data_IF_729151360451
#
_entry.id   IF_729151360451
#
_cell.length_a   1.000
_cell.length_b   1.000
_cell.length_c   1.000
_cell.angle_alpha   90.00
_cell.angle_beta   90.00
_cell.angle_gamma   90.00
#
_symmetry.space_group_name_H-M   'P 1'
#
loop_
_entity.id
_entity.type
_entity.pdbx_description
1 polymer ?
#
# COMPACT_ATOMS: atom_id res chain seq x y z
N UNK A 1 -17.45 -14.23 -8.37
CA UNK A 1 -16.92 -12.71 -8.34
C UNK A 1 -18.14 -12.51 -6.88
N UNK A 2 -17.37 -12.11 -5.72
CA UNK A 2 -18.11 -11.46 -4.66
C UNK A 2 -18.24 -10.41 -5.29
N UNK A 3 -19.34 -9.37 -4.55
CA UNK A 3 -19.36 -8.15 -4.62
C UNK A 3 -18.65 -7.58 -3.93
N UNK A 4 -17.96 -6.35 -4.12
CA UNK A 4 -16.99 -5.88 -3.44
C UNK A 4 -17.48 -5.18 -2.05
N UNK A 5 -18.68 -5.27 -1.64
CA UNK A 5 -19.88 -4.90 -0.48
C UNK A 5 -19.68 -6.58 0.12
N UNK A 6 -19.70 -7.64 -0.39
CA UNK A 6 -19.70 -8.54 0.45
C UNK A 6 -18.55 -9.29 0.51
N UNK A 7 -17.45 -8.60 0.96
CA UNK A 7 -16.03 -8.83 1.16
C UNK A 7 -15.42 -8.31 2.50
N UNK A 8 -16.43 -6.70 2.75
CA UNK A 8 -15.34 -5.57 3.29
C UNK A 8 -15.35 -6.59 4.51
N UNK A 9 -14.33 -6.09 5.34
CA UNK A 9 -13.88 -6.45 6.67
C UNK A 9 -14.38 -8.00 7.18
N UNK A 10 -14.29 -8.58 6.10
CA UNK A 10 -14.41 -9.94 6.48
C UNK A 10 -13.69 -11.08 5.36
N UNK A 11 -12.42 -10.70 4.59
CA UNK A 11 -11.50 -11.28 4.14
C UNK A 11 -10.60 -11.28 4.04
N UNK A 12 -9.75 -12.51 4.12
CA UNK A 12 -10.29 -13.64 3.66
C UNK A 12 -10.88 -14.66 4.53
N UNK A 13 -11.25 -14.21 5.82
CA UNK A 13 -12.01 -15.02 7.04
C UNK A 13 -12.77 -13.44 7.64
N UNK A 14 -14.03 -13.68 8.63
CA UNK A 14 -14.68 -13.57 9.79
C UNK A 14 -13.26 -12.71 10.25
N UNK A 15 -13.58 -11.41 10.88
CA UNK A 15 -12.41 -10.71 11.95
C UNK A 15 -12.36 -11.72 13.84
N UNK A 16 -13.14 -12.55 13.36
CA UNK A 16 -13.31 -13.72 14.63
C UNK A 16 -12.48 -14.99 14.83
N UNK A 17 -11.81 -15.02 12.98
CA UNK A 17 -11.54 -16.13 12.58
C UNK A 17 -9.82 -16.03 12.15
N UNK A 18 -9.20 -14.59 12.59
CA UNK A 18 -8.06 -14.75 12.37
C UNK A 18 -6.93 -15.45 12.30
N UNK A 19 -5.99 -16.04 11.67
CA UNK A 19 -5.11 -16.52 11.92
C UNK A 19 -3.78 -16.74 10.94
N UNK A 20 -2.52 -17.24 10.96
CA UNK A 20 -1.43 -16.99 10.14
C UNK A 20 -2.30 -17.49 8.85
N UNK A 21 -2.39 -17.21 7.78
CA UNK A 21 -2.60 -17.78 6.21
C UNK A 21 -1.53 -17.39 5.42
N UNK A 22 -1.66 -18.00 4.64
CA UNK A 22 -1.09 -17.89 3.18
C UNK A 22 -2.51 -17.72 1.83
N UNK A 23 -2.43 -16.84 1.27
CA UNK A 23 -3.52 -16.77 0.22
C UNK A 23 -2.81 -16.52 -1.17
N UNK A 24 -2.93 -17.34 -1.72
CA UNK A 24 -2.71 -17.00 -3.33
C UNK A 24 -3.19 -16.46 -4.14
N UNK A 25 -2.46 -16.26 -5.09
CA UNK A 25 -3.02 -15.26 -6.62
C UNK A 25 -4.02 -15.30 -6.60
N UNK A 26 -4.42 -16.78 -6.76
CA UNK A 26 -5.66 -17.25 -7.15
C UNK A 26 -6.85 -17.58 -6.69
N UNK A 27 -6.73 -16.88 -5.62
CA UNK A 27 -7.90 -16.58 -4.09
C UNK A 27 -8.50 -15.50 -4.33
N UNK A 28 -7.90 -14.43 -4.62
CA UNK A 28 -7.90 -12.55 -4.74
C UNK A 28 -9.39 -12.62 -4.94
N UNK A 29 -9.93 -11.73 -4.28
CA UNK A 29 -11.66 -11.47 -4.88
C UNK A 29 -11.32 -10.35 -5.65
N UNK A 30 -11.85 -10.41 -6.90
CA UNK A 30 -11.91 -9.76 -8.19
C UNK A 30 -13.12 -8.65 -8.40
N UNK A 31 -13.40 -7.52 -8.42
CA UNK A 31 -14.00 -6.81 -8.99
C UNK A 31 -13.62 -5.38 -9.72
N UNK A 32 -14.53 -5.44 -10.59
CA UNK A 32 -14.65 -4.06 -11.16
C UNK A 32 -14.78 -2.92 -9.99
N UNK A 33 -14.34 -1.83 -10.03
CA UNK A 33 -14.77 -0.13 -9.41
C UNK A 33 -14.27 1.11 -10.09
N UNK A 34 -15.41 1.84 -10.14
CA UNK A 34 -16.91 1.77 -9.79
C UNK A 34 -17.31 0.53 -10.16
N UNK A 35 -18.32 -0.56 -9.97
CA UNK A 35 -18.83 -1.43 -10.30
C UNK A 35 -20.15 -1.51 -11.41
N UNK A 36 -20.02 0.12 -11.34
CA UNK A 36 -21.52 0.63 -12.36
C UNK A 36 -21.27 1.13 -13.79
N UNK A 37 -20.27 1.53 -14.18
CA UNK A 37 -19.13 2.09 -15.32
C UNK A 37 -17.77 1.25 -15.36
N UNK A 38 -18.29 0.08 -16.28
CA UNK A 38 -16.74 -0.27 -16.96
C UNK A 38 -15.77 0.40 -18.17
N UNK A 39 -16.02 1.62 -18.37
CA UNK A 39 -15.68 2.71 -18.75
C UNK A 39 -14.48 3.09 -17.94
N UNK A 40 -14.64 3.75 -16.94
CA UNK A 40 -13.85 4.20 -15.85
C UNK A 40 -13.50 3.26 -14.31
N UNK A 41 -14.22 1.85 -15.15
CA UNK A 41 -13.37 1.16 -13.39
C UNK A 41 -12.00 0.69 -13.70
N UNK A 42 -11.58 0.53 -12.85
CA UNK A 42 -10.24 -0.12 -12.75
C UNK A 42 -10.42 -1.82 -12.22
N UNK A 43 -10.05 -2.58 -12.55
CA UNK A 43 -9.88 -4.06 -12.25
C UNK A 43 -9.07 -3.95 -10.58
N UNK A 44 -9.58 -4.55 -9.76
CA UNK A 44 -9.66 -4.64 -8.36
C UNK A 44 -9.04 -5.86 -8.04
N UNK A 45 -8.19 -6.33 -7.08
CA UNK A 45 -7.95 -7.84 -6.90
C UNK A 45 -7.67 -7.18 -4.99
N UNK A 46 -8.59 -7.45 -4.38
CA UNK A 46 -9.16 -7.31 -3.19
C UNK A 46 -7.96 -8.67 -2.00
N UNK A 47 -7.08 -8.90 -1.08
CA UNK A 47 -6.27 -9.89 -0.69
C UNK A 47 -6.44 -9.78 0.62
N UNK A 48 -7.05 -8.71 1.49
CA UNK A 48 -7.26 -8.55 2.73
C UNK A 48 -8.29 -7.15 2.77
N UNK A 49 -9.09 -7.77 3.45
CA UNK A 49 -10.01 -7.12 4.19
C UNK A 49 -10.41 -7.16 5.75
N UNK A 50 -9.84 -6.59 6.40
CA UNK A 50 -10.38 -6.79 8.40
C UNK A 50 -11.15 -5.89 8.44
N UNK A 51 -11.35 -5.50 9.87
CA UNK A 51 -11.35 -4.70 10.59
C UNK A 51 -10.43 -3.66 10.81
N UNK A 52 -9.11 -3.98 10.57
CA UNK A 52 -7.82 -3.11 10.94
C UNK A 52 -7.41 -2.53 9.55
N UNK A 53 -7.77 -2.89 8.47
CA UNK A 53 -6.84 -2.38 6.71
C UNK A 53 -7.59 -3.17 5.74
N UNK A 54 -7.65 -2.61 4.57
CA UNK A 54 -7.38 -3.18 3.35
C UNK A 54 -6.34 -3.16 2.63
N UNK A 55 -6.17 -4.64 1.95
CA UNK A 55 -4.93 -4.59 1.43
C UNK A 55 -5.32 -5.35 0.13
N UNK A 56 -4.79 -4.37 -1.48
CA UNK A 56 -5.13 -5.07 -2.32
C UNK A 56 -4.19 -4.41 -3.63
N UNK A 57 -4.92 -4.71 -5.14
CA UNK A 57 -4.42 -3.86 -6.15
C UNK A 57 -5.69 -3.77 -7.43
N UNK A 58 -5.09 -2.68 -7.54
CA UNK A 58 -5.79 -2.13 -8.88
C UNK A 58 -4.66 -2.41 -10.22
N UNK A 59 -5.37 -2.53 -11.24
CA UNK A 59 -4.81 -2.40 -12.48
C UNK A 59 -5.93 -1.26 -13.34
N UNK A 60 -5.23 -0.51 -14.08
CA UNK A 60 -5.15 -0.02 -15.38
C UNK A 60 -5.07 -0.09 -16.58
N UNK A 61 -5.61 -0.47 -17.73
CA UNK A 61 -5.23 -0.35 -19.23
C UNK A 61 -4.29 0.62 -19.39
N UNK A 62 -3.63 0.30 -20.55
CA UNK A 62 -2.95 1.80 -21.47
C UNK A 62 -3.90 2.96 -21.70
N UNK A 63 -3.20 3.84 -21.72
CA UNK A 63 -4.25 5.03 -21.45
C UNK A 63 -5.76 5.58 -20.69
N UNK A 64 -5.97 4.35 -19.16
CA UNK A 64 -6.80 4.35 -18.80
C UNK A 64 -6.79 5.23 -17.33
N UNK A 65 -7.72 5.53 -16.91
CA UNK A 65 -7.91 6.06 -15.93
C UNK A 65 -8.87 6.14 -14.82
N UNK A 66 -9.02 5.65 -13.32
CA UNK A 66 -10.23 5.62 -12.82
C UNK A 66 -10.95 6.41 -11.98
N UNK A 67 -11.99 6.80 -12.73
CA UNK A 67 -13.11 7.67 -12.34
C UNK A 67 -14.25 7.30 -11.88
N UNK A 68 -15.00 8.45 -10.98
CA UNK A 68 -14.62 9.45 -10.69
C UNK A 68 -13.33 9.72 -9.51
N UNK A 69 -12.87 10.60 -8.77
CA UNK A 69 -11.85 10.75 -7.69
C UNK A 69 -12.62 10.06 -6.74
N UNK A 70 -12.35 9.42 -6.18
CA UNK A 70 -11.84 8.30 -5.20
C UNK A 70 -11.43 9.05 -3.55
N UNK A 71 -11.85 8.58 -2.33
CA UNK A 71 -11.51 8.90 -0.76
C UNK A 71 -11.79 8.22 -0.52
N UNK A 72 -11.04 8.05 0.89
CA UNK A 72 -11.02 6.91 1.93
C UNK A 72 -11.42 7.95 3.42
N UNK A 73 -11.89 7.17 4.40
CA UNK A 73 -11.90 7.58 5.42
C UNK A 73 -10.94 7.33 6.38
N UNK A 74 -9.76 6.28 5.78
CA UNK A 74 -8.52 6.17 6.49
C UNK A 74 -7.34 6.88 5.67
N UNK A 75 -6.36 6.61 6.01
CA UNK A 75 -5.20 6.90 4.98
C UNK A 75 -4.79 5.69 3.83
N UNK A 76 -3.93 6.44 2.87
CA UNK A 76 -3.91 5.61 1.86
C UNK A 76 -2.53 5.43 1.61
N UNK A 77 -1.69 4.33 1.90
CA UNK A 77 -0.31 4.18 0.77
C UNK A 77 -0.16 3.46 -0.98
N UNK A 78 0.42 3.95 -1.63
CA UNK A 78 0.50 3.02 -2.70
C UNK A 78 2.25 2.66 -2.88
N UNK A 79 2.09 1.11 -3.43
CA UNK A 79 3.33 0.43 -4.24
C UNK A 79 3.25 0.38 -5.44
N UNK A 80 4.08 0.94 -6.68
CA UNK A 80 3.46 0.79 -7.48
C UNK A 80 4.49 -0.74 -8.01
N UNK A 81 4.01 -1.71 -8.38
CA UNK A 81 4.14 -2.61 -8.81
C UNK A 81 4.10 -3.01 -10.32
N UNK A 82 3.49 -2.32 -10.66
CA UNK A 82 3.70 -1.90 -12.67
C UNK A 82 3.53 -0.67 -13.21
N UNK A 83 4.91 0.44 -12.86
CA UNK A 83 4.12 1.63 -13.73
C UNK A 83 4.68 2.26 -15.07
N UNK A 84 4.97 3.56 -15.14
CA UNK A 84 4.73 4.20 -14.64
C UNK A 84 3.54 4.95 -14.85
N UNK A 85 2.66 5.58 -13.77
CA UNK A 85 1.56 6.16 -12.91
C UNK A 85 1.46 8.03 -12.89
N UNK A 86 0.66 8.10 -12.79
CA UNK A 86 0.36 9.55 -12.59
C UNK A 86 -0.84 9.86 -11.49
N UNK A 87 -0.66 9.96 -10.29
CA UNK A 87 -1.80 10.65 -9.42
C UNK A 87 -1.97 11.65 -9.28
N UNK A 88 -2.83 12.30 -9.24
CA UNK A 88 -3.43 13.25 -9.30
C UNK A 88 -4.32 13.63 -8.47
N UNK A 89 -4.30 14.57 -7.02
CA UNK A 89 -5.64 15.01 -6.17
C UNK A 89 -5.90 15.88 -6.36
N UNK A 90 -7.42 16.00 -6.16
CA UNK A 90 -8.47 16.90 -5.98
C UNK A 90 -8.23 18.50 -5.61
N UNK A 91 -7.23 18.71 -5.03
CA UNK A 91 -5.96 19.77 -4.82
C UNK A 91 -5.25 20.71 -5.56
N UNK A 92 -5.13 19.85 -6.62
CA UNK A 92 -4.41 19.76 -7.89
C UNK A 92 -2.84 19.88 -7.72
N UNK A 93 -2.13 18.68 -6.77
CA UNK A 93 -1.09 17.71 -6.34
C UNK A 93 -0.97 16.89 -7.92
N UNK A 94 0.17 16.66 -8.46
CA UNK A 94 0.40 15.55 -9.46
C UNK A 94 1.88 14.55 -9.21
N UNK A 95 1.80 13.62 -9.13
CA UNK A 95 2.48 12.65 -8.50
C UNK A 95 2.89 11.52 -9.40
N UNK A 96 3.97 11.51 -10.57
CA UNK A 96 4.00 11.09 -11.25
C UNK A 96 5.22 9.72 -10.49
N UNK A 97 4.80 8.24 -10.82
CA UNK A 97 5.57 7.20 -10.26
C UNK A 97 5.87 6.03 -10.70
N UNK A 98 7.17 5.68 -10.65
CA UNK A 98 7.68 4.64 -11.40
C UNK A 98 7.51 3.54 -10.87
N UNK A 99 7.59 2.11 -11.27
CA UNK A 99 7.77 1.00 -10.52
C UNK A 99 8.90 1.01 -9.42
N UNK A 100 8.23 0.49 -8.06
CA UNK A 100 9.03 0.88 -6.96
C UNK A 100 8.73 1.59 -6.29
N UNK A 101 8.25 2.88 -6.09
CA UNK A 101 8.12 4.16 -5.85
C UNK A 101 6.60 3.76 -5.33
N UNK A 102 6.35 5.07 -4.16
CA UNK A 102 5.35 4.55 -3.19
C UNK A 102 4.71 5.92 -3.52
N UNK A 103 3.46 6.22 -2.83
CA UNK A 103 2.76 7.38 -2.34
C UNK A 103 1.93 7.35 -1.00
N UNK A 104 2.02 8.53 -0.21
CA UNK A 104 1.00 8.63 0.62
C UNK A 104 -0.08 9.49 0.34
N UNK A 105 -1.24 8.78 0.57
CA UNK A 105 -2.58 10.13 1.32
C UNK A 105 -3.35 9.89 1.76
N UNK A 106 -3.21 11.01 2.96
CA UNK A 106 -4.30 11.30 4.06
C UNK A 106 -5.00 10.68 3.86
N UNK A 107 -6.27 10.55 4.98
CA UNK A 107 -7.66 10.74 5.02
C UNK A 107 -7.96 11.97 4.70
N UNK A 108 -9.39 11.60 3.53
CA UNK A 108 -10.46 12.71 3.11
C UNK A 108 -9.61 13.25 1.72
N UNK A 109 -7.83 12.77 1.67
CA UNK A 109 -7.19 13.32 0.30
C UNK A 109 -8.46 12.87 -1.32
N UNK A 110 -8.93 13.75 -1.89
CA UNK A 110 -9.55 13.14 -3.08
C UNK A 110 -8.35 12.89 -4.02
N UNK A 111 -8.21 11.39 -4.92
CA UNK A 111 -7.59 11.24 -5.58
C UNK A 111 -7.95 10.54 -7.01
N UNK A 112 -7.07 10.63 -8.03
CA UNK A 112 -7.12 9.16 -9.41
C UNK A 112 -5.96 9.59 -9.43
N UNK A 113 -5.98 8.08 -10.72
CA UNK A 113 -4.27 7.67 -10.90
C UNK A 113 -4.63 7.50 -12.76
N UNK A 114 -4.30 8.04 -13.01
CA UNK A 114 -3.45 8.10 -14.40
C UNK A 114 -2.78 7.26 -15.42
N UNK A 115 -3.02 6.17 -15.97
CA UNK A 115 -2.39 5.57 -16.55
C UNK A 115 -1.78 5.63 -17.99
N UNK A 116 -0.77 6.71 -18.61
CA UNK A 116 -0.03 6.90 -19.86
C UNK A 116 1.05 6.51 -20.75
N UNK A 117 1.26 5.22 -20.00
CA UNK A 117 1.80 4.29 -20.66
C UNK A 117 1.36 2.96 -21.81
N UNK A 118 2.07 2.36 -22.10
CA UNK A 118 1.35 1.89 -23.48
C UNK A 118 1.17 0.22 -22.51
N UNK A 119 1.70 0.54 -21.87
CA UNK A 119 1.67 -1.44 -20.75
C UNK A 119 0.47 -1.29 -19.86
N UNK A 120 0.00 -1.95 -19.02
CA UNK A 120 -1.06 -2.04 -17.61
C UNK A 120 -0.59 -1.40 -16.69
N UNK A 121 -0.76 -0.26 -16.10
CA UNK A 121 -0.38 0.06 -14.60
C UNK A 121 -1.24 -0.97 -13.42
N UNK A 122 -0.19 -1.51 -12.40
CA UNK A 122 -0.47 -2.42 -11.19
C UNK A 122 0.14 -1.90 -10.09
N UNK A 123 -0.80 -1.51 -9.22
CA UNK A 123 -1.12 -0.66 -8.25
C UNK A 123 -1.15 -1.70 -6.74
N UNK A 124 -0.32 -1.60 -6.27
CA UNK A 124 -0.68 -2.41 -4.55
C UNK A 124 -1.01 -1.15 -3.68
N UNK A 125 -2.01 -1.21 -2.96
CA UNK A 125 -3.10 -0.18 -1.97
C UNK A 125 -2.88 -1.09 -0.85
N UNK A 126 -2.73 -0.14 0.52
CA UNK A 126 -2.86 0.19 1.61
C UNK A 126 -3.84 0.65 2.23
N UNK A 127 -4.72 0.85 2.50
CA UNK A 127 -5.86 1.58 3.46
C UNK A 127 -5.77 1.08 4.90
N UNK A 128 -6.10 2.10 5.78
CA UNK A 128 -5.99 1.81 7.03
C UNK A 128 -6.09 2.83 7.96
N UNK A 129 -7.12 2.93 8.83
CA UNK A 129 -7.91 1.78 9.49
C UNK A 129 -9.03 1.39 8.87
N UNK A 130 -9.66 2.68 7.83
CA UNK A 130 -10.74 1.92 6.97
C UNK A 130 -10.80 2.12 5.32
N UNK A 131 -11.11 1.67 4.67
CA UNK A 131 -11.23 1.86 3.31
C UNK A 131 -12.61 2.83 2.75
N UNK A 132 -13.64 2.16 3.53
CA UNK A 132 -15.04 2.98 3.08
C UNK A 132 -15.78 3.08 4.52
N UNK A 133 -16.26 4.51 4.17
CA UNK A 133 -17.23 4.69 5.03
C UNK A 133 -18.54 4.16 4.64
N UNK A 134 -20.13 4.41 5.11
CA UNK A 134 -21.62 3.77 5.02
C UNK A 134 -22.01 3.89 3.68
N UNK A 135 -21.01 4.54 2.61
CA UNK A 135 -21.70 5.46 1.32
C UNK A 135 -20.30 5.01 0.48
N UNK A 136 -20.63 4.08 -0.05
CA UNK A 136 -19.87 3.54 -1.06
C UNK A 136 -20.40 2.83 -2.57
N UNK A 137 -19.95 3.67 -3.88
CA UNK A 137 -18.83 4.91 -3.75
C UNK A 137 -19.41 6.03 -2.82
N UNK A 138 -18.26 7.41 -2.56
CA UNK A 138 -18.99 8.38 -1.88
C UNK A 138 -20.40 9.01 -2.21
N UNK A 139 -21.25 9.19 -1.53
CA UNK A 139 -22.61 10.12 -2.15
C UNK A 139 -22.25 11.48 -2.49
N UNK A 140 -20.84 12.04 -2.74
CA UNK A 140 -20.99 13.38 -2.83
C UNK A 140 -19.21 13.50 -3.41
N UNK A 141 -19.09 13.40 -4.96
CA UNK A 141 -18.14 13.61 -5.66
C UNK A 141 -17.59 14.83 -6.29
N UNK A 142 -16.76 15.70 -5.85
CA UNK A 142 -16.26 17.06 -6.34
C UNK A 142 -16.39 16.95 -8.10
N UNK A 143 -16.72 17.78 -8.89
CA UNK A 143 -16.85 17.99 -10.22
C UNK A 143 -15.62 18.89 -10.58
N UNK A 144 -15.61 18.84 -11.87
CA UNK A 144 -14.15 19.33 -12.41
C UNK A 144 -13.92 20.80 -11.92
N UNK A 145 -15.13 21.57 -11.39
CA UNK A 145 -15.01 23.35 -10.84
C UNK A 145 -14.80 23.39 -9.77
N UNK A 146 -14.25 22.35 -8.89
CA UNK A 146 -14.31 21.85 -7.38
C UNK A 146 -13.00 21.30 -7.36
N UNK A 147 -12.20 20.57 -8.31
CA UNK A 147 -10.71 20.58 -8.42
C UNK A 147 -9.98 21.54 -9.36
N UNK A 148 -8.58 20.91 -8.82
CA UNK A 148 -7.44 21.92 -10.04
C UNK A 148 -6.62 20.97 -11.01
N UNK A 149 -7.17 21.41 -12.14
CA UNK A 149 -5.81 20.93 -13.13
C UNK A 149 -5.17 22.14 -14.23
N UNK A 150 -4.40 21.56 -14.94
CA UNK A 150 -3.55 22.67 -15.74
C UNK A 150 -4.69 23.48 -16.98
N UNK A 151 -5.14 24.87 -16.16
CA UNK A 151 -5.63 25.56 -17.13
C UNK A 151 -7.10 25.50 -16.64
N UNK A 152 -7.61 25.07 -15.32
CA UNK A 152 -8.98 24.48 -14.52
C UNK A 152 -9.50 26.29 -14.82
N UNK A 153 -10.72 26.43 -14.82
CA UNK A 153 -11.66 27.56 -14.53
C UNK A 153 -11.43 28.48 -13.64
N UNK A 154 -11.07 27.56 -12.56
CA UNK A 154 -11.63 28.24 -11.22
C UNK A 154 -10.33 27.69 -10.22
N UNK A 155 -9.13 27.34 -10.79
CA UNK A 155 -8.13 27.69 -10.16
C UNK A 155 -7.55 28.70 -9.50
N UNK A 156 -7.81 29.61 -9.60
CA UNK A 156 -7.58 31.01 -8.68
C UNK A 156 -8.05 31.08 -7.62
N UNK A 157 -9.22 30.14 -7.58
CA UNK A 157 -10.20 30.44 -6.42
C UNK A 157 -10.56 29.34 -5.51
N UNK A 158 -9.61 28.20 -6.03
CA UNK A 158 -9.31 27.28 -5.09
C UNK A 158 -8.03 27.25 -4.25
N UNK A 159 -7.60 26.61 -3.24
CA UNK A 159 -7.15 26.72 -1.95
C UNK A 159 -5.40 26.70 -2.66
N UNK A 160 -4.49 27.30 -2.54
CA UNK A 160 -3.01 27.55 -2.96
C UNK A 160 -2.52 26.61 -1.85
N UNK A 161 -1.76 25.35 -2.78
CA UNK A 161 -1.18 24.19 -2.07
C UNK A 161 0.47 24.31 -1.91
N UNK A 162 1.06 25.47 -2.47
CA UNK A 162 2.81 25.66 -2.28
C UNK A 162 3.37 25.75 -1.40
N UNK A 163 2.23 26.71 -0.23
CA UNK A 163 3.47 26.67 1.39
C UNK A 163 2.94 25.36 1.61
N UNK A 164 1.81 24.70 1.25
CA UNK A 164 1.18 23.27 2.60
C UNK A 164 1.66 21.82 2.01
N UNK A 165 2.93 22.04 1.37
CA UNK A 165 3.24 21.06 0.87
C UNK A 165 4.58 20.56 1.43
N UNK A 166 4.84 19.83 2.38
CA UNK A 166 5.91 19.79 3.24
C UNK A 166 7.27 19.19 2.14
N UNK A 167 7.81 19.76 2.44
CA UNK A 167 9.44 19.14 1.49
C UNK A 167 10.20 17.87 2.32
N UNK A 168 10.00 16.79 1.55
CA UNK A 168 10.28 15.26 1.88
C UNK A 168 12.06 15.39 1.48
N UNK A 169 12.23 15.59 0.55
CA UNK A 169 13.72 15.91 0.46
C UNK A 169 14.81 15.89 1.36
N UNK A 170 15.10 14.81 1.81
CA UNK A 170 15.29 14.65 3.48
C UNK A 170 16.09 13.17 3.98
N UNK A 171 17.38 13.01 4.52
CA UNK A 171 18.01 12.05 4.67
C UNK A 171 17.20 11.31 6.03
N UNK A 172 16.74 10.51 6.25
CA UNK A 172 15.48 9.62 7.10
C UNK A 172 16.46 8.62 8.20
N UNK A 173 15.76 8.67 9.32
CA UNK A 173 16.77 8.21 10.67
C UNK A 173 15.59 7.49 11.30
N UNK A 174 15.81 6.42 12.18
CA UNK A 174 15.14 5.24 13.21
C UNK A 174 14.14 6.24 13.89
N UNK A 175 14.34 7.06 13.95
CA UNK A 175 13.12 8.31 15.15
C UNK A 175 12.23 8.85 13.96
N UNK A 176 12.43 8.85 12.97
CA UNK A 176 11.28 9.02 11.92
C UNK A 176 10.10 8.10 11.58
N UNK A 177 10.25 6.70 12.24
CA UNK A 177 9.36 5.88 12.41
C UNK A 177 8.05 6.07 13.10
N UNK A 178 6.78 6.31 12.53
CA UNK A 178 5.71 6.86 12.90
C UNK A 178 5.23 8.61 12.45
N UNK A 179 6.11 9.26 12.10
CA UNK A 179 5.93 10.26 11.01
C UNK A 179 6.95 9.86 9.68
N UNK A 180 7.08 9.58 9.15
CA UNK A 180 7.27 9.34 7.66
C UNK A 180 6.17 8.93 6.42
N UNK A 181 6.23 9.98 5.65
CA UNK A 181 7.41 10.48 4.97
C UNK A 181 7.26 11.86 5.42
N UNK A 182 6.18 12.18 6.48
CA UNK A 182 5.63 13.71 7.06
C UNK A 182 4.81 12.79 7.85
N UNK A 183 4.70 13.96 8.81
CA UNK A 183 3.81 13.95 10.12
C UNK A 183 2.26 13.54 9.40
N UNK A 184 1.63 12.51 9.46
CA UNK A 184 -0.08 12.29 9.27
C UNK A 184 -1.05 13.33 9.43
N UNK A 185 -0.81 13.51 10.98
CA UNK A 185 -1.25 15.04 11.18
C UNK A 185 -1.73 15.98 10.39
N UNK A 186 -0.39 16.63 10.23
CA UNK A 186 -0.47 17.87 9.58
C UNK A 186 -0.60 17.39 8.05
N UNK A 187 -0.52 16.23 7.38
CA UNK A 187 -0.75 15.58 6.12
C UNK A 187 -2.41 15.65 5.81
N UNK A 188 -3.16 15.12 6.65
CA UNK A 188 -4.77 15.37 7.01
C UNK A 188 -5.16 16.90 6.85
N UNK A 189 -4.61 17.30 7.86
CA UNK A 189 -5.12 18.92 8.13
C UNK A 189 -5.12 19.63 6.37
N UNK A 190 -4.29 19.29 5.87
CA UNK A 190 -3.76 20.23 4.49
C UNK A 190 -4.65 19.35 3.16
N UNK A 191 -4.82 17.91 3.34
CA UNK A 191 -5.18 17.61 2.36
C UNK A 191 -4.03 16.74 1.54
N UNK A 192 -2.78 16.99 2.21
CA UNK A 192 -1.48 17.12 1.05
C UNK A 192 -0.81 15.96 0.35
N UNK A 193 -0.47 15.28 -0.78
CA UNK A 193 -0.60 13.62 -0.99
C UNK A 193 1.27 13.71 -1.46
N UNK A 194 1.97 12.92 -0.81
CA UNK A 194 3.27 12.93 -1.59
C UNK A 194 3.75 11.76 -1.82
N UNK A 195 4.09 11.68 -3.25
CA UNK A 195 4.86 10.86 -3.74
C UNK A 195 6.62 10.26 -3.33
N UNK A 196 7.05 9.29 -2.66
CA UNK A 196 7.84 8.69 -2.05
C UNK A 196 8.88 7.90 -3.27
N UNK A 197 9.45 8.77 -3.58
CA UNK A 197 10.41 8.32 -4.85
C UNK A 197 11.70 6.92 -4.01
N UNK A 198 11.88 6.27 -5.12
CA UNK A 198 12.83 5.15 -4.35
C UNK A 198 13.67 5.47 -3.44
N UNK A 199 14.55 6.42 -3.45
CA UNK A 199 15.77 7.16 -2.45
C UNK A 199 15.15 8.14 -1.79
N UNK A 200 14.01 8.18 -1.47
CA UNK A 200 12.71 8.79 -0.03
C UNK A 200 12.53 8.16 0.62
N UNK A 201 12.36 6.45 0.36
CA UNK A 201 12.36 5.64 1.60
C UNK A 201 12.96 5.31 2.54
N UNK A 202 12.23 5.77 3.95
CA UNK A 202 13.05 5.67 5.14
C UNK A 202 13.89 3.96 5.18
N UNK A 203 14.89 3.89 4.83
CA UNK A 203 15.87 2.66 4.80
C UNK A 203 16.47 2.60 6.70
N UNK A 204 16.07 1.15 6.49
CA UNK A 204 16.25 0.56 8.65
C UNK A 204 17.24 -1.07 8.69
N UNK A 205 17.80 -1.31 9.20
CA UNK A 205 18.14 -2.27 9.71
C UNK A 205 17.25 -3.27 10.38
N UNK A 206 16.66 -4.21 10.07
CA UNK A 206 15.98 -4.90 11.09
C UNK A 206 16.90 -6.11 11.25
N UNK A 207 16.78 -6.37 12.58
CA UNK A 207 18.10 -7.07 13.18
C UNK A 207 19.64 -7.34 13.68
N UNK A 208 19.92 -7.58 14.59
CA UNK A 208 21.57 -7.53 14.68
C UNK A 208 22.18 -8.67 13.93
N UNK A 209 21.36 -9.96 14.76
CA UNK A 209 22.12 -11.44 14.14
C UNK A 209 22.00 -11.79 12.44
N UNK A 210 20.63 -11.84 12.02
CA UNK A 210 20.58 -12.18 10.59
C UNK A 210 19.57 -10.67 10.01
N UNK A 211 20.22 -9.66 9.94
CA UNK A 211 20.05 -8.64 9.02
C UNK A 211 19.10 -8.79 8.02
N UNK A 212 17.83 -7.55 8.27
CA UNK A 212 17.26 -7.68 6.54
C UNK A 212 17.19 -5.92 6.33
N UNK A 213 17.06 -5.56 5.77
CA UNK A 213 16.62 -4.21 4.83
C UNK A 213 15.40 -4.09 5.17
N UNK A 214 14.86 -2.88 5.79
CA UNK A 214 13.48 -2.86 5.88
C UNK A 214 13.19 -1.23 5.19
N UNK A 215 12.32 -0.87 4.43
CA UNK A 215 12.44 0.02 4.03
C UNK A 215 10.99 1.00 3.63
N UNK A 216 10.42 2.28 4.29
CA UNK A 216 9.42 2.39 4.60
C UNK A 216 8.76 3.35 3.73
N UNK A 217 7.50 3.17 3.29
CA UNK A 217 7.13 4.34 2.11
C UNK A 217 6.38 5.29 3.25
N UNK A 218 5.59 4.69 3.73
CA UNK A 218 4.64 5.68 5.09
C UNK A 218 4.94 4.76 6.47
N UNK A 219 5.13 5.53 7.04
CA UNK A 219 5.00 5.14 8.86
C UNK A 219 4.27 6.26 9.77
N UNK A 220 2.93 5.97 10.31
CA UNK A 220 2.71 6.62 10.83
C UNK A 220 1.59 5.92 11.82
N UNK A 221 0.35 6.78 12.62
CA UNK A 221 -0.52 6.37 13.89
C UNK A 221 -1.57 5.69 13.05
N UNK A 222 -2.22 5.39 12.10
CA UNK A 222 -2.79 4.33 11.60
C UNK A 222 -1.90 3.38 10.69
N UNK A 223 -1.04 3.24 10.04
CA UNK A 223 0.11 1.93 9.97
C UNK A 223 1.63 2.50 9.35
N UNK A 224 1.80 1.17 8.99
CA UNK A 224 2.82 1.36 8.18
C UNK A 224 2.79 0.35 6.94
N UNK A 225 3.81 0.86 6.07
CA UNK A 225 3.80 0.21 4.50
C UNK A 225 5.44 0.02 4.02
N UNK A 226 5.55 -0.39 3.20
CA UNK A 226 7.39 -0.70 2.61
C UNK A 226 7.93 -1.91 2.47
N UNK A 227 8.73 -1.76 2.44
CA UNK A 227 9.56 -2.93 1.83
C UNK A 227 10.48 -3.91 2.82
N UNK A 228 10.38 -4.93 2.55
CA UNK A 228 11.61 -6.24 3.13
C UNK A 228 12.11 -6.34 2.52
N UNK A 229 12.97 -6.28 2.52
CA UNK A 229 14.31 -7.17 1.37
C UNK A 229 15.49 -7.78 2.21
N UNK A 230 15.21 -9.30 2.01
CA UNK A 230 16.20 -10.05 2.36
C UNK A 230 17.16 -10.32 1.62
N UNK A 231 18.71 -10.27 1.59
CA UNK A 231 20.02 -10.68 0.85
C UNK A 231 19.78 -12.27 0.16
N UNK A 232 20.20 -12.14 -0.70
CA UNK A 232 20.59 -14.06 -1.15
C UNK A 232 21.13 -14.63 -0.54
N UNK A 233 20.46 -15.89 -0.84
CA UNK A 233 21.48 -16.93 0.20
C UNK A 233 22.22 -17.53 -0.60
N UNK A 234 23.07 -18.17 0.22
CA UNK A 234 24.42 -18.68 -0.77
C UNK A 234 25.83 -18.98 0.20
N UNK A 235 25.42 -19.12 2.15
CA UNK A 235 26.36 -19.82 2.80
C UNK A 235 26.17 -21.15 3.12
N UNK A 236 26.45 -21.79 4.15
CA UNK A 236 26.20 -22.78 4.57
C UNK A 236 24.36 -23.34 4.55
N UNK A 237 24.02 -22.37 4.64
CA UNK A 237 22.02 -22.35 4.75
C UNK A 237 21.89 -21.27 4.17
N UNK A 238 20.47 -21.30 4.12
CA UNK A 238 19.26 -20.36 3.77
C UNK A 238 19.99 -18.66 4.68
N UNK A 239 19.47 -17.29 4.03
CA UNK A 239 19.35 -16.55 4.81
C UNK A 239 17.95 -16.20 5.32
N UNK A 240 18.33 -15.92 6.52
CA UNK A 240 17.13 -15.59 7.38
C UNK A 240 17.08 -14.21 7.96
N UNK A 241 15.99 -13.43 8.29
CA UNK A 241 15.81 -12.29 9.14
C UNK A 241 15.76 -13.05 10.50
N UNK A 242 16.32 -11.80 11.57
CA UNK A 242 15.54 -12.27 13.51
C UNK A 242 14.21 -12.19 13.51
N UNK A 243 13.93 -13.02 14.28
CA UNK A 243 12.28 -12.88 14.50
C UNK A 243 11.89 -11.82 14.79
N UNK A 244 10.75 -11.10 14.10
CA UNK A 244 9.94 -10.20 14.41
C UNK A 244 8.51 -10.42 14.69
N UNK A 245 7.92 -9.61 15.31
CA UNK A 245 6.23 -10.01 16.08
C UNK A 245 5.94 -8.01 16.08
N UNK A 246 4.37 -8.00 15.72
CA UNK A 246 3.84 -6.57 15.58
C UNK A 246 2.45 -6.88 16.53
N UNK A 247 2.65 -5.50 17.00
CA UNK A 247 1.54 -4.80 18.17
C UNK A 247 -0.26 -5.16 17.26
N UNK A 248 -0.27 -5.03 15.82
CA UNK A 248 -1.03 -4.85 15.16
C UNK A 248 -1.08 -6.13 14.08
N UNK A 249 -1.95 -6.16 13.27
CA UNK A 249 -2.10 -7.18 12.27
C UNK A 249 -0.98 -6.55 10.76
N UNK A 250 -0.98 -7.67 10.29
CA UNK A 250 0.26 -7.56 9.19
C UNK A 250 -0.12 -7.93 8.04
N UNK A 251 -0.30 -7.93 6.26
CA UNK A 251 0.27 -8.32 5.33
C UNK A 251 1.22 -7.98 4.70
N UNK A 252 1.82 -9.11 3.80
CA UNK A 252 3.20 -9.19 3.51
C UNK A 252 2.51 -10.01 1.45
N UNK A 253 2.96 -8.81 0.82
CA UNK A 253 2.87 -9.53 -0.56
C UNK A 253 4.27 -9.23 -0.80
N UNK A 254 4.66 -10.66 -1.63
CA UNK A 254 5.67 -11.52 -2.37
C UNK A 254 5.96 -10.43 -4.20
N UNK A 255 7.01 -9.54 -3.80
CA UNK A 255 7.21 -8.99 -5.36
C UNK A 255 8.19 -10.12 -5.95
N UNK A 256 9.37 -10.24 -5.31
CA UNK A 256 10.67 -11.31 -5.50
C UNK A 256 10.34 -12.42 -5.14
N UNK A 257 10.65 -13.73 -5.32
CA UNK A 257 10.61 -14.95 -4.25
C UNK A 257 11.14 -15.96 -5.70
N UNK A 258 11.01 -17.17 -4.72
CA UNK A 258 9.92 -17.90 -3.57
C UNK A 258 10.58 -17.14 -2.53
N UNK A 259 9.89 -16.55 -1.31
CA UNK A 259 10.06 -15.90 -0.33
C UNK A 259 9.31 -17.14 1.00
N UNK A 260 9.99 -18.03 1.90
CA UNK A 260 9.83 -18.46 3.26
C UNK A 260 9.81 -18.11 3.59
N UNK A 261 7.91 -17.46 4.63
CA UNK A 261 7.21 -17.40 6.29
C UNK A 261 7.73 -18.56 6.97
N UNK A 262 8.43 -18.41 7.89
CA UNK A 262 8.57 -19.41 8.89
C UNK A 262 7.80 -18.59 10.07
N UNK A 263 6.48 -19.44 10.49
CA UNK A 263 6.04 -18.99 11.96
C UNK A 263 6.79 -19.67 13.20
N UNK A 264 7.91 -19.14 13.90
CA UNK A 264 8.97 -19.64 15.35
C UNK A 264 8.31 -20.53 15.87
N UNK A 265 7.33 -19.76 16.31
CA UNK A 265 6.64 -20.45 17.89
C UNK A 265 5.73 -21.58 17.08
N UNK A 266 4.63 -21.92 16.24
CA UNK A 266 4.21 -22.63 15.91
C UNK A 266 5.06 -23.90 14.86
N UNK A 267 6.11 -23.57 14.50
CA UNK A 267 7.41 -24.65 13.41
C UNK A 267 6.31 -24.91 11.93
N UNK A 268 5.75 -23.73 12.10
CA UNK A 268 5.20 -24.32 10.51
C UNK A 268 5.90 -22.85 9.57
N UNK A 269 6.09 -23.64 8.56
CA UNK A 269 6.62 -22.62 7.36
C UNK A 269 5.60 -22.88 5.73
N UNK A 270 5.68 -21.73 5.43
CA UNK A 270 5.30 -21.25 4.04
C UNK A 270 5.59 -20.45 2.95
N UNK A 271 5.89 -21.13 1.86
CA UNK A 271 6.39 -20.81 0.83
C UNK A 271 5.34 -19.85 0.04
N UNK A 272 5.88 -18.42 -0.13
CA UNK A 272 5.04 -17.34 -1.01
C UNK A 272 5.89 -17.41 -2.89
N UNK A 273 5.06 -17.49 -3.31
CA UNK A 273 5.22 -17.57 -4.62
C UNK A 273 5.29 -15.55 -5.39
N UNK A 274 5.68 -15.41 -5.70
CA UNK A 274 5.58 -13.77 -6.38
C UNK A 274 4.08 -13.76 -6.67
N UNK A 275 3.43 -12.13 -6.64
CA UNK A 275 2.01 -12.34 -5.69
C UNK A 275 1.11 -13.12 -5.02
N UNK A 276 2.13 -13.61 -4.10
CA UNK A 276 1.31 -14.43 -2.99
C UNK A 276 1.16 -13.61 -1.78
N UNK A 277 0.14 -13.43 -1.00
CA UNK A 277 0.28 -12.38 -0.02
C UNK A 277 0.09 -13.77 1.44
N UNK A 278 0.41 -13.21 2.62
CA UNK A 278 0.43 -13.87 3.23
C UNK A 278 -0.02 -13.30 4.49
N UNK A 279 -1.29 -12.91 5.72
CA UNK A 279 -1.71 -12.57 6.73
C UNK A 279 -0.50 -13.15 7.64
N UNK A 280 -0.49 -12.02 8.47
CA UNK A 280 -0.12 -12.01 9.75
C UNK A 280 -0.87 -11.42 11.14
N UNK A 281 -1.81 -12.10 12.12
CA UNK A 281 -2.56 -11.54 13.47
C UNK A 281 -1.07 -10.91 14.21
N UNK A 282 -1.84 -10.00 14.51
CA UNK A 282 -1.10 -9.39 16.08
C UNK A 282 -0.61 -10.11 16.81
N UNK A 283 0.69 -10.06 17.67
CA UNK A 283 1.30 -10.85 18.86
C UNK A 283 1.92 -11.97 17.86
N UNK A 284 1.73 -11.92 16.30
CA UNK A 284 2.61 -13.81 16.17
C UNK A 284 3.92 -13.41 15.48
N UNK A 285 5.05 -14.59 15.73
CA UNK A 285 5.86 -14.21 15.71
C UNK A 285 6.54 -15.23 14.38
N UNK A 286 7.26 -14.30 13.83
CA UNK A 286 7.63 -14.68 12.12
C UNK A 286 9.11 -14.30 11.84
N UNK A 287 9.81 -15.22 10.89
CA UNK A 287 10.86 -15.01 10.00
C UNK A 287 10.42 -15.12 8.65
N UNK A 288 11.73 -14.38 7.85
CA UNK A 288 11.62 -14.49 6.68
C UNK A 288 13.08 -15.18 6.48
N UNK A 289 12.44 -15.84 5.21
CA UNK A 289 13.85 -17.07 4.66
C UNK A 289 13.83 -17.35 3.57
N UNK A 290 15.23 -16.86 3.01
CA UNK A 290 15.54 -17.06 2.08
C UNK A 290 16.37 -18.14 1.35
N UNK A 291 15.74 -19.13 0.44
CA UNK A 291 16.90 -20.27 0.28
C UNK A 291 17.65 -19.73 -1.32
N UNK A 292 17.26 -18.92 -2.11
CA UNK A 292 17.59 -18.52 -3.31
C UNK A 292 18.88 -17.89 -3.45
N UNK A 293 19.24 -18.07 -4.58
CA UNK A 293 21.09 -17.36 -4.99
C UNK A 293 20.60 -15.87 -5.29
N UNK A 294 19.52 -14.99 -5.27
CA UNK A 294 19.37 -13.52 -5.72
C UNK A 294 17.98 -13.29 -4.29
N UNK A 295 18.40 -11.93 -4.39
CA UNK A 295 17.87 -11.22 -3.14
C UNK A 295 16.34 -11.73 -3.31
N UNK A 296 15.19 -11.35 -2.48
CA UNK A 296 13.92 -11.77 -2.30
C UNK A 296 13.71 -10.53 -1.70
N UNK A 297 11.71 -9.88 -2.23
CA UNK A 297 11.31 -9.00 -1.58
C UNK A 297 9.79 -9.24 -1.45
N UNK A 298 9.86 -8.47 -0.34
CA UNK A 298 8.06 -8.23 0.20
C UNK A 298 7.88 -7.03 0.64
N UNK A 299 6.28 -6.75 0.33
CA UNK A 299 5.70 -5.26 0.59
C UNK A 299 4.97 -5.72 1.85
N UNK A 300 5.22 -4.83 2.84
CA UNK A 300 4.51 -5.41 4.04
C UNK A 300 3.33 -4.15 4.37
N UNK A 301 2.08 -4.35 4.68
CA UNK A 301 1.45 -3.46 5.25
C UNK A 301 1.36 -3.86 6.88
N UNK A 302 1.53 -3.06 7.74
CA UNK A 302 1.23 -3.44 9.45
C UNK A 302 0.78 -2.08 9.95
N UNK A 303 -0.55 -2.31 10.86
CA UNK A 303 -0.94 -1.71 11.40
C UNK A 303 -0.50 -1.42 12.41
N UNK A 304 0.58 -1.95 13.59
CA UNK A 304 0.87 -1.18 14.41
C UNK A 304 2.23 -2.16 14.40
N UNK A 305 3.63 -1.42 14.33
CA UNK A 305 4.93 -2.08 14.84
C UNK A 305 4.83 -2.70 15.90
#
# INVERSE_FOLDING_TARGET
MAKLVDILEKFPFEVKDKRPMLIRKSEYSTALYPPDNAFTSDNTFTMVSTDTFMLGIYELGPGGVFAPLDIHPGDESYYILNGPVVQRSGNGQFAYLQTGEGLFMPEGAWHCCHNFADSKARILYFITPKAWSENIPPAVIPSDEETKYYKGANNDKLPDMKGKIADISRQGCTDDIGAWPVDAHEARKTGAVYGVRDFEKLNNVHGTKHPMLMRFITSNDYGHFGEFVLPNGGGYGPRCSDPDKHAGDAALYCVDGPLTINLVDLQESFVMEPEDTFFIPAGTSYQLVNFENHQVKAVFAITKL
#
